data_IF_977239982306
#
_entry.id   IF_977239982306
#
_cell.length_a   1.000
_cell.length_b   1.000
_cell.length_c   1.000
_cell.angle_alpha   90.00
_cell.angle_beta   90.00
_cell.angle_gamma   90.00
#
_symmetry.space_group_name_H-M   'P 1'
#
loop_
_entity.id
_entity.type
_entity.pdbx_description
1 polymer ?
#
# COMPACT_ATOMS: atom_id res chain seq x y z
N UNK A 1 -20.00 -36.66 -11.11
CA UNK A 1 -19.14 -35.92 -9.59
C UNK A 1 -17.54 -36.15 -9.95
N UNK A 2 -16.98 -35.17 -9.76
CA UNK A 2 -16.75 -33.94 -9.73
C UNK A 2 -15.63 -33.47 -10.38
N UNK A 3 -15.99 -31.95 -10.82
CA UNK A 3 -15.16 -30.94 -11.51
C UNK A 3 -14.99 -30.35 -10.13
N UNK A 4 -14.01 -30.60 -9.70
CA UNK A 4 -12.91 -29.81 -8.79
C UNK A 4 -12.76 -28.16 -9.46
N UNK A 5 -13.78 -27.44 -9.16
CA UNK A 5 -13.66 -25.98 -9.17
C UNK A 5 -12.20 -25.04 -8.52
N UNK A 6 -11.72 -25.15 -10.04
CA UNK A 6 -10.26 -24.28 -9.67
C UNK A 6 -11.06 -22.70 -10.63
N UNK A 7 -11.18 -22.14 -8.43
CA UNK A 7 -11.73 -20.60 -8.29
C UNK A 7 -10.67 -19.82 -8.51
N UNK A 8 -10.24 -18.97 -8.41
CA UNK A 8 -10.37 -17.75 -9.30
C UNK A 8 -8.85 -16.72 -9.14
N UNK A 9 -7.92 -17.92 -8.91
CA UNK A 9 -6.27 -16.92 -8.07
C UNK A 9 -5.79 -16.44 -9.44
N UNK A 10 -6.08 -17.19 -10.90
CA UNK A 10 -5.36 -17.06 -12.03
C UNK A 10 -5.89 -15.59 -12.89
N UNK A 11 -7.04 -15.56 -12.52
CA UNK A 11 -8.09 -14.28 -12.98
C UNK A 11 -7.51 -12.51 -12.09
N UNK A 12 -7.49 -12.72 -11.05
CA UNK A 12 -6.57 -11.63 -10.17
C UNK A 12 -5.47 -11.55 -10.52
N UNK A 13 -4.40 -12.34 -10.69
CA UNK A 13 -2.88 -12.03 -11.49
C UNK A 13 -3.02 -11.58 -13.07
N UNK A 14 -3.70 -11.65 -14.02
CA UNK A 14 -3.89 -11.56 -15.15
C UNK A 14 -4.54 -9.88 -15.23
N UNK A 15 -5.54 -9.88 -14.26
CA UNK A 15 -6.06 -8.43 -14.95
C UNK A 15 -5.00 -7.02 -13.78
N UNK A 16 -4.25 -7.56 -13.49
CA UNK A 16 -3.30 -6.96 -12.56
C UNK A 16 -2.24 -6.26 -14.04
N UNK A 17 -2.32 -6.95 -15.35
CA UNK A 17 -1.27 -6.79 -16.09
C UNK A 17 -1.51 -5.57 -17.02
N UNK A 18 -2.89 -4.93 -16.78
CA UNK A 18 -3.40 -4.01 -17.72
C UNK A 18 -3.37 -2.40 -17.33
N UNK A 19 -3.27 -1.99 -16.08
CA UNK A 19 -2.98 -0.83 -15.42
C UNK A 19 -1.94 -0.59 -14.74
N UNK A 20 -0.92 -0.88 -14.26
CA UNK A 20 0.66 -1.16 -13.75
C UNK A 20 1.15 -0.43 -14.19
N UNK A 21 1.84 0.81 -13.35
CA UNK A 21 2.80 1.72 -13.14
C UNK A 21 4.14 1.07 -13.51
N UNK A 22 5.26 1.88 -13.67
CA UNK A 22 6.71 1.04 -14.33
C UNK A 22 7.60 0.13 -12.97
N UNK A 23 7.05 0.85 -11.98
CA UNK A 23 7.44 0.49 -10.38
C UNK A 23 6.84 -1.44 -10.22
N UNK A 24 5.65 -1.22 -10.24
CA UNK A 24 4.60 -2.88 -9.87
C UNK A 24 5.31 -3.68 -11.28
N UNK A 25 5.55 -3.57 -12.14
CA UNK A 25 5.96 -4.56 -12.87
C UNK A 25 7.63 -5.10 -12.66
N UNK A 26 8.37 -3.59 -12.08
CA UNK A 26 9.45 -3.98 -11.78
C UNK A 26 9.88 -5.43 -10.48
N UNK A 27 8.79 -4.42 -9.97
CA UNK A 27 8.35 -5.62 -8.46
C UNK A 27 7.68 -6.86 -8.69
N UNK A 28 7.08 -6.89 -9.63
CA UNK A 28 7.11 -8.76 -10.31
C UNK A 28 8.05 -9.31 -10.69
N UNK A 29 9.04 -8.51 -11.49
CA UNK A 29 9.92 -9.03 -12.22
C UNK A 29 11.05 -9.68 -10.78
N UNK A 30 11.31 -8.97 -10.05
CA UNK A 30 11.91 -9.08 -8.86
C UNK A 30 11.34 -10.13 -7.84
N UNK A 31 10.52 -10.49 -7.86
CA UNK A 31 9.69 -11.42 -7.21
C UNK A 31 9.77 -12.88 -7.65
N UNK A 32 10.01 -13.16 -9.44
CA UNK A 32 10.24 -14.38 -9.78
C UNK A 32 11.83 -14.80 -9.37
N UNK A 33 12.72 -14.10 -9.04
CA UNK A 33 14.33 -13.65 -8.77
C UNK A 33 14.48 -14.30 -7.07
N UNK A 34 13.55 -13.90 -6.41
CA UNK A 34 14.00 -14.01 -5.09
C UNK A 34 13.97 -14.96 -4.61
N UNK A 35 14.61 -15.70 -3.11
CA UNK A 35 14.40 -16.32 -2.65
C UNK A 35 12.79 -17.07 -1.55
N UNK A 36 12.15 -17.95 -2.05
CA UNK A 36 11.25 -17.70 -1.39
C UNK A 36 10.84 -17.96 0.11
N UNK A 37 11.38 -16.38 1.02
CA UNK A 37 11.49 -16.66 2.26
C UNK A 37 10.27 -16.08 2.64
N UNK A 38 9.66 -16.03 4.02
CA UNK A 38 8.44 -15.53 5.00
C UNK A 38 9.24 -13.97 5.11
N UNK A 39 10.21 -13.48 5.29
CA UNK A 39 10.91 -12.50 6.15
C UNK A 39 10.88 -11.73 4.61
N UNK A 40 10.85 -12.15 3.24
CA UNK A 40 10.87 -11.19 2.17
C UNK A 40 9.65 -10.93 1.82
N UNK A 41 8.36 -11.91 2.28
CA UNK A 41 6.72 -11.62 2.28
C UNK A 41 6.49 -10.56 3.01
N UNK A 42 7.15 -10.87 4.49
CA UNK A 42 6.44 -9.91 5.59
C UNK A 42 7.32 -8.44 5.15
N UNK A 43 8.56 -8.71 4.59
CA UNK A 43 8.73 -6.77 3.74
C UNK A 43 8.03 -6.43 3.07
N UNK A 44 7.36 -7.08 2.08
CA UNK A 44 7.17 -6.64 0.79
C UNK A 44 5.02 -6.61 1.35
N UNK A 45 4.45 -7.50 2.66
CA UNK A 45 3.63 -6.56 3.14
C UNK A 45 3.51 -5.36 3.91
N UNK A 46 4.81 -4.84 4.24
CA UNK A 46 5.12 -3.42 4.91
C UNK A 46 5.28 -2.87 4.43
N UNK A 47 5.65 -3.17 3.25
CA UNK A 47 5.78 -1.58 2.16
C UNK A 47 4.04 -1.65 1.40
N UNK A 48 3.52 -2.64 0.80
CA UNK A 48 2.04 -2.48 0.85
C UNK A 48 1.21 -1.95 1.94
N UNK A 49 1.54 -1.95 2.84
CA UNK A 49 0.96 -1.37 4.33
C UNK A 49 1.12 0.24 4.52
N UNK A 50 2.66 0.50 4.28
CA UNK A 50 3.13 1.99 4.19
C UNK A 50 2.67 2.62 3.11
N UNK A 51 2.06 1.94 2.41
CA UNK A 51 1.69 3.25 0.49
C UNK A 51 -0.16 3.09 1.48
N UNK A 52 -0.58 2.26 1.80
CA UNK A 52 -1.74 1.92 2.12
C UNK A 52 -1.90 3.33 3.44
N UNK A 53 -1.19 3.24 4.41
CA UNK A 53 -0.93 4.57 5.41
C UNK A 53 -0.63 5.45 5.01
N UNK A 54 0.57 5.64 3.73
CA UNK A 54 0.41 7.37 3.09
C UNK A 54 -0.74 7.49 2.08
N UNK A 55 -1.27 6.74 1.70
CA UNK A 55 -2.47 7.42 1.29
C UNK A 55 -3.68 7.57 2.04
N UNK A 56 -3.97 7.18 3.26
CA UNK A 56 -4.73 7.60 4.18
C UNK A 56 -4.47 9.12 4.75
N UNK A 57 -2.91 9.23 4.94
CA UNK A 57 -2.29 10.24 5.25
C UNK A 57 -2.73 11.39 4.10
N UNK A 58 -2.57 11.54 3.00
CA UNK A 58 -2.97 12.02 1.79
C UNK A 58 -4.37 12.52 1.49
N UNK A 59 -5.25 11.25 2.13
CA UNK A 59 -6.63 11.23 1.96
C UNK A 59 -7.24 12.35 3.26
N UNK A 60 -6.77 12.17 4.28
CA UNK A 60 -7.54 12.34 5.30
C UNK A 60 -6.70 13.43 6.73
N UNK A 61 -5.34 13.47 6.32
CA UNK A 61 -4.63 14.13 7.15
C UNK A 61 -4.04 15.15 6.92
N UNK A 62 -3.39 15.20 5.47
CA UNK A 62 -3.24 16.72 4.49
C UNK A 62 -3.82 17.66 4.69
N UNK A 63 -4.06 18.76 4.98
CA UNK A 63 -5.15 19.95 4.08
C UNK A 63 -4.63 20.04 3.13
N UNK A 64 -5.29 20.67 1.97
CA UNK A 64 -5.49 20.80 0.79
C UNK A 64 -6.15 22.08 0.19
N UNK A 65 -5.16 22.96 -0.45
CA UNK A 65 -6.03 24.18 -0.95
C UNK A 65 -5.73 24.21 -2.53
N UNK A 66 -5.54 25.79 -3.15
CA UNK A 66 -5.48 25.77 -4.35
C UNK A 66 -4.01 26.35 -4.55
N UNK A 67 -2.84 26.84 -3.60
CA UNK A 67 -1.42 26.97 -3.37
C UNK A 67 -1.03 26.01 -2.96
N UNK A 68 -1.96 24.65 -2.12
CA UNK A 68 -0.99 23.53 -1.66
C UNK A 68 0.30 22.90 -2.14
N UNK A 69 1.52 23.02 -1.45
CA UNK A 69 2.76 22.54 -2.79
C UNK A 69 2.96 21.00 -2.49
N UNK A 70 2.48 20.67 -1.55
CA UNK A 70 2.28 19.16 -1.08
C UNK A 70 2.34 17.88 -2.37
N UNK A 71 1.14 18.35 -2.49
CA UNK A 71 0.53 17.50 -3.85
C UNK A 71 1.52 17.56 -5.13
N UNK A 72 2.34 18.18 -5.40
CA UNK A 72 3.82 18.43 -6.52
C UNK A 72 4.99 17.75 -6.13
N UNK A 73 4.61 17.54 -4.27
CA UNK A 73 6.18 17.17 -3.75
C UNK A 73 5.71 15.68 -4.23
N UNK A 74 4.82 14.88 -3.58
CA UNK A 74 4.19 13.18 -3.62
C UNK A 74 4.75 12.63 -4.94
N UNK A 75 4.00 13.48 -5.94
CA UNK A 75 4.46 13.12 -7.04
C UNK A 75 5.38 13.39 -8.04
N UNK A 76 6.19 14.14 -7.66
CA UNK A 76 7.99 13.74 -7.98
C UNK A 76 8.08 13.16 -8.14
N UNK A 77 9.18 13.09 -9.64
CA UNK A 77 9.70 11.94 -9.52
C UNK A 77 10.91 12.12 -8.32
N UNK A 78 11.73 10.85 -7.84
CA UNK A 78 13.00 10.23 -7.58
C UNK A 78 14.41 11.02 -7.78
N UNK A 79 14.85 11.86 -7.62
CA UNK A 79 16.27 12.70 -8.12
C UNK A 79 17.46 11.15 -7.39
N UNK A 80 18.62 11.59 -8.10
CA UNK A 80 19.42 10.22 -7.74
C UNK A 80 19.92 10.75 -6.26
N UNK A 81 20.73 11.62 -5.87
CA UNK A 81 20.69 12.69 -4.80
C UNK A 81 19.42 11.86 -3.33
N UNK A 82 18.28 11.86 -3.45
CA UNK A 82 16.93 11.14 -2.20
C UNK A 82 17.12 9.88 -2.66
N UNK A 83 16.95 8.88 -3.62
CA UNK A 83 17.74 7.61 -3.77
C UNK A 83 18.90 7.35 -2.83
N UNK A 84 20.33 8.34 -3.02
CA UNK A 84 21.38 7.79 -2.33
C UNK A 84 21.17 8.72 -0.80
N UNK A 85 20.25 9.51 -0.80
CA UNK A 85 19.58 9.32 1.45
C UNK A 85 18.99 8.38 1.51
N UNK A 86 17.68 8.04 0.86
CA UNK A 86 17.07 7.13 1.34
C UNK A 86 17.58 5.58 1.41
N UNK A 87 18.71 5.59 0.46
CA UNK A 87 19.64 3.72 0.60
C UNK A 87 20.42 4.22 1.97
N UNK A 88 21.14 5.48 2.06
CA UNK A 88 21.93 5.29 3.85
C UNK A 88 21.26 4.95 4.76
N UNK A 89 20.08 5.76 5.00
CA UNK A 89 18.85 5.56 6.01
C UNK A 89 18.55 4.14 6.19
N UNK A 90 17.70 3.11 5.16
CA UNK A 90 17.65 2.04 5.10
C UNK A 90 18.87 0.85 5.54
N UNK A 91 20.30 1.39 4.85
CA UNK A 91 21.21 0.21 5.43
C UNK A 91 21.57 0.39 7.17
N UNK A 92 20.99 1.48 8.00
CA UNK A 92 20.67 1.55 9.23
C UNK A 92 19.00 0.52 9.96
N UNK A 93 18.43 0.37 9.46
CA UNK A 93 17.97 -0.03 10.08
C UNK A 93 18.03 -2.34 10.00
N UNK A 94 17.72 -2.71 10.68
CA UNK A 94 17.46 -4.27 11.22
C UNK A 94 18.11 -4.81 10.30
N UNK A 95 17.22 -4.78 9.14
CA UNK A 95 17.12 -5.93 7.53
C UNK A 95 17.73 -5.54 6.91
N UNK A 96 17.66 -4.39 6.46
CA UNK A 96 19.00 -4.18 5.21
C UNK A 96 20.73 -4.10 5.78
N UNK A 97 20.74 -3.65 7.34
CA UNK A 97 21.98 -4.16 7.54
C UNK A 97 22.46 -5.16 7.98
N UNK A 98 22.04 -6.74 7.85
CA UNK A 98 22.50 -7.62 7.93
C UNK A 98 21.84 -8.84 6.82
N UNK A 99 21.07 -8.36 5.85
CA UNK A 99 20.24 -9.19 4.90
C UNK A 99 21.55 -10.05 3.83
N UNK A 100 22.31 -9.20 3.21
CA UNK A 100 23.39 -9.87 3.11
C UNK A 100 24.66 -11.02 3.62
N UNK A 101 24.08 -11.35 4.99
CA UNK A 101 25.11 -12.09 5.35
C UNK A 101 23.93 -13.41 5.49
N UNK A 102 22.58 -13.51 5.59
CA UNK A 102 21.70 -14.75 5.76
C UNK A 102 21.37 -14.87 3.88
N UNK A 103 21.62 -14.09 3.25
CA UNK A 103 20.65 -13.97 1.71
C UNK A 103 21.54 -15.53 0.90
N UNK A 104 22.57 -15.41 0.90
CA UNK A 104 23.54 -16.97 0.37
C UNK A 104 22.94 -17.56 1.21
N UNK A 105 23.31 -17.67 2.13
CA UNK A 105 22.36 -19.46 3.48
C UNK A 105 21.45 -20.00 2.95
N UNK A 106 20.16 -18.49 2.65
CA UNK A 106 18.76 -19.05 2.35
C UNK A 106 19.01 -19.34 1.13
N UNK A 107 19.46 -18.82 -0.13
CA UNK A 107 18.96 -19.17 -1.20
C UNK A 107 20.17 -20.84 -1.64
N UNK A 108 20.94 -21.43 -1.02
CA UNK A 108 21.54 -22.86 -0.80
C UNK A 108 20.51 -23.37 -0.34
N UNK A 109 19.85 -23.82 0.80
CA UNK A 109 18.99 -24.05 1.49
C UNK A 109 17.69 -24.23 0.93
N UNK A 110 16.90 -22.92 0.41
CA UNK A 110 15.54 -22.60 0.62
C UNK A 110 15.12 -22.66 -1.57
N UNK A 111 16.41 -22.51 -1.92
CA UNK A 111 16.64 -22.90 -3.50
C UNK A 111 16.79 -20.94 -3.98
N UNK A 112 16.19 -20.75 -5.26
CA UNK A 112 15.69 -19.38 -5.80
C UNK A 112 14.25 -19.44 -6.10
N UNK A 113 13.70 -18.54 -6.72
CA UNK A 113 12.10 -18.33 -7.22
C UNK A 113 12.24 -19.59 -8.53
N UNK A 114 10.63 -19.78 -8.57
CA UNK A 114 10.74 -20.99 -9.04
C UNK A 114 10.85 -20.99 -10.84
N UNK A 115 10.99 -19.67 -11.57
CA UNK A 115 11.45 -19.49 -12.59
C UNK A 115 12.99 -19.87 -12.56
N UNK A 116 13.66 -19.85 -11.86
CA UNK A 116 15.19 -19.66 -11.64
C UNK A 116 16.00 -21.32 -11.09
N UNK A 117 14.76 -21.93 -10.80
CA UNK A 117 15.39 -23.29 -10.35
C UNK A 117 15.14 -23.91 -11.36
N UNK A 118 14.41 -23.70 -12.28
CA UNK A 118 14.40 -23.94 -13.55
C UNK A 118 15.43 -23.87 -14.44
N UNK A 119 16.32 -22.71 -14.73
CA UNK A 119 17.62 -22.20 -14.92
C UNK A 119 19.11 -23.20 -14.31
N UNK A 120 18.44 -24.10 -12.81
CA UNK A 120 19.83 -24.80 -12.40
C UNK A 120 20.78 -23.32 -12.29
N UNK A 121 22.44 -23.73 -12.03
CA UNK A 121 23.64 -23.13 -11.47
C UNK A 121 23.07 -21.45 -12.06
N UNK A 122 22.89 -21.64 -13.47
CA UNK A 122 23.24 -19.81 -14.31
C UNK A 122 21.82 -19.33 -13.75
N UNK A 123 20.48 -19.95 -13.08
CA UNK A 123 19.47 -19.11 -12.42
C UNK A 123 19.92 -18.64 -11.27
N UNK A 124 20.74 -19.26 -10.38
CA UNK A 124 21.18 -19.19 -9.30
C UNK A 124 22.29 -17.50 -9.39
N UNK A 125 22.84 -17.66 -10.16
CA UNK A 125 24.26 -16.52 -10.30
C UNK A 125 23.48 -15.15 -11.06
N UNK A 126 22.54 -15.52 -12.54
CA UNK A 126 21.82 -14.02 -12.46
C UNK A 126 20.75 -13.49 -11.65
N UNK A 127 20.31 -14.00 -10.57
CA UNK A 127 19.00 -13.70 -9.51
C UNK A 127 20.06 -13.45 -8.50
N UNK A 128 21.60 -13.38 -8.35
CA UNK A 128 22.03 -12.30 -7.56
C UNK A 128 22.60 -11.70 -7.90
N UNK A 129 22.43 -11.48 -9.50
CA UNK A 129 23.47 -10.37 -9.78
C UNK A 129 21.76 -8.96 -10.03
N UNK A 130 20.73 -9.81 -9.89
CA UNK A 130 19.35 -8.68 -10.30
C UNK A 130 18.63 -8.50 -9.05
N UNK A 131 18.42 -9.35 -8.10
CA UNK A 131 18.18 -8.92 -6.62
C UNK A 131 18.57 -8.09 -6.04
N UNK A 132 17.91 -6.87 -6.07
CA UNK A 132 18.05 -5.60 -5.14
C UNK A 132 17.26 -5.69 -3.76
N UNK A 133 18.61 -5.86 -3.24
CA UNK A 133 17.93 -5.69 -1.77
C UNK A 133 17.14 -4.71 -1.48
N UNK A 134 16.55 -3.24 -1.89
CA UNK A 134 16.07 -2.24 -1.84
C UNK A 134 15.44 -1.99 -3.04
N UNK A 135 13.60 -2.24 -3.14
CA UNK A 135 12.89 -2.13 -4.37
C UNK A 135 12.63 -0.94 -4.85
N UNK A 136 12.38 -0.19 -5.80
CA UNK A 136 12.28 0.72 -6.27
C UNK A 136 10.58 1.36 -5.21
N UNK A 137 9.83 0.65 -5.27
CA UNK A 137 8.67 0.59 -4.22
C UNK A 137 9.27 0.92 -3.07
N UNK A 138 9.91 0.24 -2.38
CA UNK A 138 10.19 1.25 -0.92
C UNK A 138 11.10 1.88 -1.06
N UNK A 139 11.80 2.12 -1.96
CA UNK A 139 12.26 3.94 -2.15
C UNK A 139 11.37 5.14 -2.11
N UNK A 140 10.25 4.88 -3.38
CA UNK A 140 8.76 6.14 -3.48
C UNK A 140 8.36 5.79 -1.81
N UNK A 141 7.60 4.86 -1.56
CA UNK A 141 7.22 5.14 0.34
C UNK A 141 8.25 5.83 1.32
N UNK A 142 9.46 4.97 1.29
CA UNK A 142 10.60 6.15 1.83
C UNK A 142 10.19 7.54 2.08
N UNK A 143 10.59 7.80 0.40
CA UNK A 143 10.51 9.39 -0.12
C UNK A 143 9.12 10.47 0.46
N UNK A 144 8.22 9.12 0.32
CA UNK A 144 6.99 9.82 1.15
C UNK A 144 6.43 9.84 2.52
N UNK A 145 7.34 9.08 3.05
CA UNK A 145 7.39 9.46 4.99
C UNK A 145 8.32 10.15 5.24
N UNK A 146 9.20 11.01 4.16
CA UNK A 146 10.51 12.41 4.20
C UNK A 146 9.47 13.19 3.89
N UNK A 147 8.26 13.07 2.83
CA UNK A 147 7.46 14.29 2.81
C UNK A 147 6.59 14.58 4.32
N UNK A 148 5.59 13.57 4.33
CA UNK A 148 4.82 13.87 5.68
C UNK A 148 5.56 13.70 6.85
N UNK A 149 6.81 13.34 7.12
CA UNK A 149 7.17 13.42 8.59
C UNK A 149 8.92 14.35 8.95
N UNK A 150 9.28 14.89 7.98
CA UNK A 150 10.01 15.87 7.57
C UNK A 150 11.11 15.12 7.38
N UNK A 151 12.58 16.08 6.86
CA UNK A 151 13.96 15.10 6.93
C UNK A 151 14.92 14.82 8.25
N UNK A 152 14.29 14.28 9.32
CA UNK A 152 14.53 14.16 10.23
C UNK A 152 14.29 12.50 10.67
N UNK A 153 14.68 11.72 10.18
CA UNK A 153 14.69 9.69 10.60
C UNK A 153 14.17 9.88 11.79
N UNK A 154 14.15 10.71 12.97
CA UNK A 154 13.65 10.22 14.35
C UNK A 154 12.33 10.46 14.36
N UNK A 155 12.15 11.13 13.14
CA UNK A 155 10.26 11.44 13.43
C UNK A 155 9.72 9.87 12.49
N UNK A 156 10.51 9.82 11.61
CA UNK A 156 9.59 8.71 10.95
C UNK A 156 9.01 7.67 11.61
N UNK A 157 7.92 6.84 10.96
CA UNK A 157 7.21 5.95 12.07
C UNK A 157 8.04 4.59 11.58
N UNK A 158 8.27 3.75 12.34
CA UNK A 158 8.08 2.40 11.84
C UNK A 158 7.55 1.35 10.96
N UNK A 159 7.78 1.12 9.86
CA UNK A 159 7.38 0.38 8.65
C UNK A 159 6.82 -0.52 9.31
N UNK A 160 8.09 -1.37 9.46
CA UNK A 160 7.40 -2.91 9.87
C UNK A 160 7.30 -3.27 11.05
N UNK A 161 6.43 -2.75 11.92
CA UNK A 161 5.76 -3.30 13.03
C UNK A 161 4.33 -3.66 12.26
N UNK A 162 4.14 -4.84 12.53
CA UNK A 162 2.92 -5.04 12.57
C UNK A 162 2.09 -5.71 13.62
N UNK A 163 0.65 -5.50 13.63
CA UNK A 163 -0.08 -5.73 14.38
C UNK A 163 -1.75 -6.14 13.51
N UNK A 164 -2.77 -6.91 14.48
CA UNK A 164 -3.92 -6.45 13.73
C UNK A 164 -5.28 -6.21 14.06
N UNK A 165 -4.64 -4.51 14.48
CA UNK A 165 -5.61 -3.33 15.23
C UNK A 165 -6.28 -2.94 14.11
N UNK A 166 -7.48 -2.21 13.87
CA UNK A 166 -7.42 -0.57 12.50
C UNK A 166 -7.17 -0.17 12.52
N UNK A 167 -6.42 0.68 13.90
CA UNK A 167 -5.57 1.84 13.52
C UNK A 167 -4.14 1.51 12.83
N UNK A 168 -3.33 0.25 12.86
CA UNK A 168 -2.52 -0.16 12.30
C UNK A 168 -2.85 0.13 10.41
N UNK A 169 -4.15 0.28 10.29
CA UNK A 169 -4.33 0.49 9.21
C UNK A 169 -4.70 1.69 8.27
N UNK A 170 -5.03 2.32 9.53
CA UNK A 170 -5.23 3.61 8.93
C UNK A 170 -4.22 4.76 9.69
N UNK A 171 -3.39 4.47 10.71
CA UNK A 171 -2.10 5.38 10.24
C UNK A 171 -0.55 4.42 10.94
N UNK A 172 -0.02 5.72 10.62
CA UNK A 172 1.17 4.79 11.74
C UNK A 172 1.26 5.29 13.22
N UNK A 173 1.76 3.91 14.20
CA UNK A 173 1.04 4.10 15.36
C UNK A 173 2.62 4.71 16.03
N UNK A 174 3.53 5.73 15.28
CA UNK A 174 4.19 6.42 15.79
C UNK A 174 4.95 7.52 14.64
N UNK A 175 5.53 8.38 14.93
CA UNK A 175 6.20 9.36 13.61
C UNK A 175 5.35 10.69 14.36
N UNK A 176 5.96 11.33 13.99
CA UNK A 176 5.41 12.78 14.52
C UNK A 176 5.39 13.86 12.87
N UNK A 177 4.22 14.15 12.28
CA UNK A 177 3.75 14.43 11.04
C UNK A 177 3.77 15.89 11.09
N UNK A 178 4.60 16.39 9.56
CA UNK A 178 4.73 17.72 9.90
C UNK A 178 3.75 18.65 9.56
N UNK A 179 3.78 19.87 10.14
CA UNK A 179 2.57 20.71 9.97
C UNK A 179 2.55 21.38 8.62
N UNK A 180 1.53 21.48 8.20
CA UNK A 180 1.45 21.74 6.95
C UNK A 180 0.91 23.38 6.79
N UNK A 181 1.23 24.31 6.39
CA UNK A 181 0.62 25.52 5.96
C UNK A 181 -0.32 25.54 4.77
N UNK A 182 -0.97 25.36 4.59
CA UNK A 182 -1.73 26.15 3.51
C UNK A 182 -1.05 27.92 3.83
N UNK A 183 -0.55 28.77 2.81
CA UNK A 183 -0.13 29.74 2.66
C UNK A 183 -1.62 30.73 2.05
N UNK A 184 -2.49 30.98 1.25
CA UNK A 184 -3.53 31.56 0.93
C UNK A 184 -5.13 30.69 0.61
N UNK A 185 -6.06 31.27 0.98
CA UNK A 185 -7.32 30.84 0.11
C UNK A 185 -7.90 30.14 1.55
N UNK A 186 -9.17 29.35 0.89
CA UNK A 186 -9.44 28.09 1.58
C UNK A 186 -8.99 26.89 1.89
N UNK A 187 -8.95 26.38 3.06
CA UNK A 187 -8.14 25.27 3.21
C UNK A 187 -9.03 24.29 3.76
N UNK A 188 -9.52 23.08 2.96
CA UNK A 188 -9.88 21.89 3.39
C UNK A 188 -9.14 21.02 3.95
N UNK A 189 -9.63 20.29 5.43
CA UNK A 189 -8.77 19.49 6.11
C UNK A 189 -8.90 18.14 5.08
N UNK A 190 -9.26 17.83 4.12
CA UNK A 190 -9.34 16.48 3.61
C UNK A 190 -9.51 16.76 1.85
N UNK A 191 -8.90 16.14 1.68
CA UNK A 191 -9.20 15.87 -0.28
C UNK A 191 -10.76 15.78 -0.32
N UNK A 192 -11.23 15.01 0.28
CA UNK A 192 -12.63 14.69 0.02
C UNK A 192 -13.92 16.44 0.45
N UNK A 193 -13.48 17.16 1.44
CA UNK A 193 -14.14 17.94 1.91
C UNK A 193 -13.66 19.01 0.49
N UNK A 194 -12.04 19.51 0.36
CA UNK A 194 -11.93 19.83 -1.02
C UNK A 194 -13.37 19.60 -2.21
N UNK A 195 -13.29 18.27 -2.49
CA UNK A 195 -13.80 17.63 -3.42
C UNK A 195 -15.23 18.40 -3.68
N UNK A 196 -15.57 18.41 -2.18
CA UNK A 196 -17.09 18.52 -2.18
C UNK A 196 -17.37 19.92 -2.16
N UNK A 197 -16.36 21.08 -2.24
CA UNK A 197 -16.41 22.16 -2.70
C UNK A 197 -16.37 22.53 -3.64
N UNK A 198 -15.93 21.44 -4.47
CA UNK A 198 -16.07 21.59 -6.13
C UNK A 198 -17.36 21.39 -6.22
N UNK A 199 -18.24 20.59 -5.82
CA UNK A 199 -19.57 20.59 -6.16
C UNK A 199 -20.63 21.35 -5.90
N UNK A 200 -21.44 21.82 -6.79
CA UNK A 200 -22.18 22.54 -6.71
C UNK A 200 -23.00 22.75 -5.90
N UNK A 201 -23.43 24.13 -5.01
CA UNK A 201 -23.99 23.99 -3.68
C UNK A 201 -25.26 23.03 -3.09
N UNK A 202 -26.41 23.45 -4.35
CA UNK A 202 -27.63 22.47 -4.33
C UNK A 202 -27.49 21.01 -3.92
N UNK A 203 -25.98 20.25 -4.39
CA UNK A 203 -25.58 19.05 -4.53
C UNK A 203 -24.82 18.64 -2.67
N UNK A 204 -24.14 19.59 -2.47
CA UNK A 204 -23.36 19.27 -1.40
C UNK A 204 -23.67 18.05 -0.51
N UNK A 205 -24.25 18.66 -0.05
CA UNK A 205 -25.63 18.39 1.38
C UNK A 205 -25.80 16.60 1.20
N UNK A 206 -26.32 16.69 0.04
CA UNK A 206 -26.62 15.04 -0.36
C UNK A 206 -24.90 14.32 -0.59
N UNK A 207 -24.50 14.94 -1.45
CA UNK A 207 -22.88 14.02 -1.37
C UNK A 207 -22.04 13.64 -0.34
N UNK A 208 -22.35 15.15 0.95
CA UNK A 208 -21.80 14.62 2.17
C UNK A 208 -22.04 13.83 2.82
N UNK A 209 -23.68 13.44 2.61
CA UNK A 209 -24.61 12.46 3.54
C UNK A 209 -24.04 11.18 2.91
N UNK A 210 -23.96 11.02 1.60
CA UNK A 210 -23.55 9.77 1.34
C UNK A 210 -22.28 9.17 1.44
N UNK A 211 -21.43 9.90 1.83
CA UNK A 211 -20.14 10.51 2.08
C UNK A 211 -20.10 9.22 2.93
N UNK A 212 -20.36 10.14 4.02
CA UNK A 212 -20.53 9.68 5.68
C UNK A 212 -20.94 8.00 5.53
N UNK A 213 -22.11 7.96 5.41
CA UNK A 213 -22.80 6.28 4.68
C UNK A 213 -21.77 5.31 3.97
N UNK A 214 -21.03 5.66 3.32
CA UNK A 214 -19.80 4.89 2.53
C UNK A 214 -18.96 4.51 3.71
N UNK A 215 -18.92 6.14 4.41
CA UNK A 215 -17.25 5.48 5.63
C UNK A 215 -17.47 4.69 7.00
N UNK A 216 -18.69 4.90 6.88
CA UNK A 216 -19.24 4.20 8.12
C UNK A 216 -19.84 2.55 7.69
N UNK A 217 -19.73 2.27 6.70
CA UNK A 217 -20.56 0.99 5.83
C UNK A 217 -18.72 -0.05 5.87
N UNK A 218 -17.72 1.13 5.44
CA UNK A 218 -16.31 0.77 5.12
C UNK A 218 -15.81 0.36 6.19
N UNK A 219 -15.88 0.99 7.60
CA UNK A 219 -15.84 0.90 9.01
C UNK A 219 -16.62 -0.54 9.71
N UNK A 220 -17.74 -0.88 9.17
CA UNK A 220 -18.31 -1.71 9.67
C UNK A 220 -17.53 -3.56 8.98
N UNK A 221 -17.40 -3.08 7.49
CA UNK A 221 -16.12 -4.38 7.00
C UNK A 221 -14.89 -4.84 7.67
N UNK A 222 -14.29 -3.48 8.03
CA UNK A 222 -13.24 -3.33 9.01
C UNK A 222 -12.94 -4.15 10.35
N UNK A 223 -14.07 -3.38 11.00
CA UNK A 223 -14.23 -4.24 12.60
C UNK A 223 -14.09 -5.74 12.35
N UNK A 224 -15.39 -6.13 11.59
CA UNK A 224 -15.40 -7.83 10.91
C UNK A 224 -13.96 -8.33 10.41
N UNK A 225 -13.43 -7.40 9.93
CA UNK A 225 -12.04 -8.24 9.22
C UNK A 225 -11.10 -8.22 10.80
N UNK A 226 -11.08 -7.72 11.44
CA UNK A 226 -10.35 -7.16 12.21
C UNK A 226 -10.32 -8.21 13.40
N UNK A 227 -11.35 -8.78 13.69
CA UNK A 227 -12.50 -9.96 14.46
C UNK A 227 -11.89 -11.26 13.90
N UNK A 228 -11.82 -11.31 12.46
CA UNK A 228 -11.70 -12.33 11.48
C UNK A 228 -10.08 -12.23 11.83
N UNK A 229 -9.06 -11.49 11.79
CA UNK A 229 -7.48 -11.33 11.48
C UNK A 229 -7.22 -12.03 12.98
N UNK A 230 -8.23 -11.14 14.28
CA UNK A 230 -7.77 -12.02 16.05
C UNK A 230 -7.97 -13.98 15.63
N UNK A 231 -8.67 -14.32 15.11
CA UNK A 231 -9.26 -15.60 14.83
C UNK A 231 -7.85 -16.56 14.19
N UNK A 232 -7.56 -15.87 12.70
CA UNK A 232 -6.65 -16.27 12.19
C UNK A 232 -5.30 -16.15 12.85
N UNK A 233 -4.59 -14.98 13.89
CA UNK A 233 -3.82 -15.01 14.18
C UNK A 233 -3.53 -16.08 15.38
N UNK A 234 -4.52 -16.30 15.94
CA UNK A 234 -4.62 -17.17 17.18
C UNK A 234 -4.16 -19.01 16.69
N UNK A 235 -4.99 -19.04 15.83
CA UNK A 235 -4.71 -20.07 14.85
C UNK A 235 -3.68 -20.68 14.25
N UNK A 236 -2.37 -19.53 13.82
CA UNK A 236 -1.61 -19.83 13.04
C UNK A 236 -0.58 -19.25 14.16
N UNK A 237 -1.00 -19.00 15.29
CA UNK A 237 0.34 -18.81 16.25
C UNK A 237 0.34 -20.30 17.20
N UNK A 238 -0.69 -21.27 16.92
CA UNK A 238 -0.88 -22.42 17.67
C UNK A 238 -0.02 -23.20 16.43
N UNK A 239 -0.22 -23.42 15.17
CA UNK A 239 0.50 -24.02 14.38
C UNK A 239 2.10 -23.87 14.22
N UNK A 240 2.22 -22.75 14.71
CA UNK A 240 3.52 -22.24 14.30
C UNK A 240 4.39 -22.79 15.59
N UNK A 241 3.93 -22.39 16.95
CA UNK A 241 4.52 -23.80 18.25
C UNK A 241 4.20 -25.04 17.94
N UNK A 242 3.53 -25.41 17.65
CA UNK A 242 3.41 -27.43 17.45
C UNK A 242 4.70 -27.43 16.33
N UNK A 243 4.69 -26.84 15.29
CA UNK A 243 5.49 -26.92 14.30
C UNK A 243 7.23 -26.63 14.90
N UNK A 244 7.26 -26.00 15.38
CA UNK A 244 8.40 -25.28 16.51
C UNK A 244 9.14 -26.45 17.07
N UNK A 245 7.82 -27.03 18.12
CA UNK A 245 7.98 -28.05 18.80
C UNK A 245 8.55 -29.66 18.35
N UNK A 246 7.38 -29.54 17.44
CA UNK A 246 7.93 -31.30 16.63
C UNK A 246 9.30 -31.20 15.95
N UNK A 247 9.71 -30.09 15.09
CA UNK A 247 10.95 -29.73 14.77
C UNK A 247 12.34 -29.57 15.96
N UNK A 248 12.40 -29.15 16.85
CA UNK A 248 12.93 -29.15 17.73
C UNK A 248 13.76 -27.67 17.81
N UNK A 249 13.10 -27.07 17.24
CA UNK A 249 13.47 -25.13 17.35
C UNK A 249 13.16 -24.73 18.69
N UNK A 250 13.96 -24.57 19.18
CA UNK A 250 13.46 -23.51 20.37
C UNK A 250 13.75 -21.89 20.21
N UNK A 251 12.41 -21.97 20.14
CA UNK A 251 12.23 -19.98 19.38
C UNK A 251 12.54 -19.32 21.03
N UNK A 252 12.77 -19.47 21.82
CA UNK A 252 13.28 -18.42 23.01
C UNK A 252 14.59 -18.66 22.92
N UNK A 253 15.20 -19.25 22.18
CA UNK A 253 16.56 -19.33 22.18
C UNK A 253 17.28 -18.36 20.59
N UNK A 254 15.87 -18.54 19.85
CA UNK A 254 16.69 -17.93 18.37
C UNK A 254 15.44 -16.87 18.74
N UNK A 255 14.88 -16.15 19.24
CA UNK A 255 13.90 -15.26 18.97
C UNK A 255 13.48 -14.09 20.54
N UNK A 256 14.23 -14.94 21.33
CA UNK A 256 14.31 -13.98 22.92
C UNK A 256 12.41 -14.04 23.33
N UNK A 257 11.74 -14.46 22.90
CA UNK A 257 10.47 -14.77 22.82
C UNK A 257 9.60 -15.71 24.04
N UNK A 258 9.65 -14.97 25.72
CA UNK A 258 8.92 -15.47 26.58
C UNK A 258 7.61 -15.09 26.45
N UNK A 259 7.06 -16.64 25.86
CA UNK A 259 5.44 -16.43 25.65
C UNK A 259 5.19 -17.80 26.65
N UNK A 260 4.75 -17.70 27.94
CA UNK A 260 3.50 -18.40 28.35
C UNK A 260 2.45 -18.93 27.05
N UNK A 261 3.54 -19.94 26.41
CA UNK A 261 2.16 -20.36 24.81
C UNK A 261 1.31 -21.20 25.79
N UNK A 262 0.01 -21.87 25.67
CA UNK A 262 -0.57 -22.35 26.23
C UNK A 262 -1.64 -22.96 24.83
N UNK A 263 -1.35 -23.90 24.66
CA UNK A 263 -1.62 -24.72 23.29
C UNK A 263 -3.44 -24.46 23.46
N UNK A 264 -3.43 -24.42 22.14
CA UNK A 264 -5.56 -24.63 21.94
C UNK A 264 -6.07 -26.07 22.18
N UNK A 265 -6.77 -26.19 22.83
CA UNK A 265 -7.66 -27.48 22.91
C UNK A 265 -8.11 -27.84 21.12
N UNK A 266 -8.61 -28.98 21.38
CA UNK A 266 -9.26 -29.40 19.79
C UNK A 266 -10.61 -28.71 19.55
N UNK A 267 -11.24 -28.71 21.09
CA UNK A 267 -12.75 -28.28 20.96
C UNK A 267 -12.50 -26.17 20.82
N UNK A 268 -11.50 -25.83 21.11
CA UNK A 268 -11.25 -24.12 21.02
C UNK A 268 -10.60 -24.22 19.49
N UNK A 269 -10.19 -25.39 18.83
CA UNK A 269 -9.66 -24.62 17.29
C UNK A 269 -11.23 -25.25 16.88
N UNK A 270 -11.81 -26.50 16.45
CA UNK A 270 -13.19 -26.69 15.86
C UNK A 270 -14.38 -25.30 16.34
N UNK A 271 -14.26 -24.52 17.47
CA UNK A 271 -14.99 -23.38 17.98
C UNK A 271 -14.64 -22.28 16.95
N UNK A 272 -13.12 -21.70 17.19
CA UNK A 272 -12.57 -20.82 16.42
C UNK A 272 -12.57 -20.99 14.78
N UNK A 273 -12.53 -22.11 14.21
CA UNK A 273 -12.97 -22.50 12.94
C UNK A 273 -14.54 -22.72 12.28
N UNK A 274 -15.34 -22.61 13.19
CA UNK A 274 -16.52 -22.48 13.03
C UNK A 274 -16.91 -20.78 13.10
N UNK A 275 -16.47 -20.08 14.19
CA UNK A 275 -16.48 -18.47 14.26
C UNK A 275 -15.65 -18.01 12.58
N UNK A 276 -14.72 -18.65 12.41
CA UNK A 276 -13.73 -18.05 11.37
C UNK A 276 -15.23 -18.17 9.80
N UNK A 277 -15.55 -19.12 9.87
CA UNK A 277 -16.70 -19.15 8.80
C UNK A 277 -17.52 -18.47 8.87
N UNK A 278 -18.46 -18.41 10.17
CA UNK A 278 -19.78 -17.59 10.15
C UNK A 278 -19.02 -15.83 9.84
N UNK A 279 -17.95 -15.53 10.13
CA UNK A 279 -16.67 -14.11 9.95
C UNK A 279 -16.80 -14.04 8.77
N UNK A 280 -16.31 -14.70 7.78
CA UNK A 280 -16.65 -14.55 6.33
C UNK A 280 -17.83 -14.65 5.51
N UNK A 281 -18.96 -15.00 6.17
CA UNK A 281 -20.18 -14.68 5.86
C UNK A 281 -20.59 -13.46 6.18
N UNK A 282 -20.37 -13.17 7.33
CA UNK A 282 -20.76 -11.32 7.64
C UNK A 282 -19.83 -10.54 6.97
N UNK A 283 -18.41 -10.54 6.72
CA UNK A 283 -17.73 -10.28 5.84
C UNK A 283 -18.55 -9.60 4.38
N UNK A 284 -18.53 -10.96 4.04
CA UNK A 284 -19.46 -11.13 2.61
C UNK A 284 -20.66 -10.18 2.59
N UNK A 285 -21.61 -10.38 3.30
CA UNK A 285 -22.88 -9.40 3.41
C UNK A 285 -22.38 -8.12 3.86
N UNK A 286 -21.23 -7.72 4.66
CA UNK A 286 -20.90 -6.24 5.13
C UNK A 286 -20.31 -5.43 3.91
N UNK A 287 -19.43 -6.38 2.62
CA UNK A 287 -19.15 -5.61 1.59
C UNK A 287 -19.86 -5.47 0.78
N UNK A 288 -20.89 -6.38 0.20
CA UNK A 288 -21.98 -6.15 -0.48
C UNK A 288 -22.43 -4.88 -0.24
N UNK A 289 -23.10 -4.49 1.13
CA UNK A 289 -23.71 -2.86 1.38
C UNK A 289 -22.56 -2.23 1.63
N UNK A 290 -21.05 -2.54 1.74
CA UNK A 290 -20.30 -1.20 1.41
C UNK A 290 -20.58 -0.99 0.13
N UNK A 291 -20.01 -1.82 -0.93
CA UNK A 291 -20.47 -1.30 -2.28
C UNK A 291 -21.42 -0.69 -2.89
N UNK A 292 -22.91 -0.99 -2.19
CA UNK A 292 -23.94 -0.19 -2.31
C UNK A 292 -23.96 1.24 -1.99
N UNK A 293 -23.05 1.33 -0.85
CA UNK A 293 -23.20 2.91 0.00
C UNK A 293 -22.07 3.27 -0.88
N UNK A 294 -20.90 3.20 -1.58
CA UNK A 294 -19.90 3.76 -2.33
C UNK A 294 -20.63 3.96 -3.79
N UNK A 295 -21.49 2.93 -4.53
CA UNK A 295 -22.45 3.30 -5.74
C UNK A 295 -22.93 4.50 -5.68
N UNK A 296 -24.19 4.85 -4.53
CA UNK A 296 -25.04 6.11 -4.41
C UNK A 296 -23.80 6.84 -3.71
N UNK A 297 -22.96 6.96 -3.11
CA UNK A 297 -22.13 7.82 -3.39
C UNK A 297 -21.51 8.34 -4.57
N UNK A 298 -21.09 7.41 -5.30
CA UNK A 298 -20.74 7.76 -7.01
C UNK A 298 -21.78 8.02 -8.17
N UNK A 299 -22.89 8.03 -7.65
CA UNK A 299 -24.06 8.63 -8.67
C UNK A 299 -24.49 9.74 -7.93
N UNK A 300 -23.97 10.00 -7.08
CA UNK A 300 -24.28 11.65 -6.60
C UNK A 300 -23.45 12.59 -7.06
N UNK A 301 -21.78 11.65 -6.94
CA UNK A 301 -20.44 12.82 -7.83
C UNK A 301 -20.81 12.80 -9.31
N UNK A 302 -22.01 11.57 -10.01
CA UNK A 302 -22.08 12.10 -11.17
C UNK A 302 -22.52 12.86 -11.80
N UNK A 303 -23.41 13.01 -10.86
CA UNK A 303 -24.75 13.97 -10.67
C UNK A 303 -24.75 15.27 -10.74
N UNK A 304 -23.11 15.64 -9.82
CA UNK A 304 -22.69 16.99 -9.34
C UNK A 304 -21.87 17.18 -10.70
N UNK A 305 -21.40 16.44 -11.58
CA UNK A 305 -20.85 16.34 -13.15
C UNK A 305 -21.20 16.95 -13.87
N UNK A 306 -22.60 16.62 -14.38
CA UNK A 306 -23.55 16.54 -14.98
C UNK A 306 -23.65 18.26 -14.71
N UNK A 307 -24.50 18.85 -13.80
CA UNK A 307 -24.70 19.97 -13.09
C UNK A 307 -23.50 20.99 -13.57
N UNK A 308 -22.54 20.45 -13.15
CA UNK A 308 -21.22 21.39 -13.25
C UNK A 308 -20.93 21.33 -14.05
N UNK A 309 -21.07 20.92 -15.42
CA UNK A 309 -20.94 20.94 -16.82
C UNK A 309 -21.50 22.10 -17.61
N UNK A 310 -22.77 22.40 -17.06
CA UNK A 310 -23.74 23.64 -17.36
C UNK A 310 -22.87 25.40 -16.96
N UNK A 311 -21.99 25.13 -15.72
CA UNK A 311 -21.60 26.38 -14.86
C UNK A 311 -20.44 26.27 -14.37
N UNK A 312 -19.74 25.84 -15.02
CA UNK A 312 -17.63 25.81 -14.66
C UNK A 312 -17.10 27.07 -14.44
N UNK A 313 -16.82 27.19 -13.43
CA UNK A 313 -16.31 29.19 -13.43
C UNK A 313 -14.57 29.13 -13.87
N UNK A 314 -14.64 28.84 -15.05
CA UNK A 314 -13.08 28.49 -15.38
C UNK A 314 -12.47 30.30 -15.18
N UNK A 315 -12.99 31.36 -14.90
CA UNK A 315 -12.35 32.37 -14.39
C UNK A 315 -11.85 32.60 -12.73
N UNK A 316 -12.21 31.35 -12.16
CA UNK A 316 -11.50 31.84 -10.79
C UNK A 316 -10.21 30.75 -10.64
N UNK A 317 -9.55 30.87 -10.85
CA UNK A 317 -8.03 30.77 -10.47
C UNK A 317 -7.60 29.82 -9.69
N UNK A 318 -8.37 30.00 -8.42
CA UNK A 318 -8.55 29.08 -6.97
C UNK A 318 -9.09 28.16 -7.46
N UNK A 319 -10.23 27.92 -7.78
CA UNK A 319 -11.36 27.00 -8.43
C UNK A 319 -10.22 25.96 -8.97
N UNK A 320 -9.73 26.54 -10.22
CA UNK A 320 -8.93 25.16 -10.95
C UNK A 320 -7.76 24.72 -10.45
N UNK A 321 -7.15 25.45 -9.98
CA UNK A 321 -5.86 24.93 -8.68
C UNK A 321 -6.13 24.08 -7.70
N UNK A 322 -7.36 24.37 -6.93
CA UNK A 322 -7.31 23.28 -6.00
C UNK A 322 -8.46 22.00 -6.77
N UNK A 323 -8.76 22.15 -8.32
CA UNK A 323 -9.32 20.72 -8.80
C UNK A 323 -7.74 20.35 -9.66
N UNK A 324 -6.76 20.94 -9.69
CA UNK A 324 -5.44 20.15 -10.13
C UNK A 324 -4.82 19.70 -8.92
N UNK A 325 -4.67 19.89 -7.75
CA UNK A 325 -4.11 19.91 -6.62
C UNK A 325 -4.90 18.66 -6.34
N UNK A 326 -6.30 18.56 -6.13
CA UNK A 326 -7.49 17.29 -5.92
C UNK A 326 -6.60 16.28 -6.81
N UNK A 327 -6.59 16.41 -8.05
CA UNK A 327 -6.71 15.38 -9.73
C UNK A 327 -4.95 15.06 -9.35
N UNK A 328 -3.86 15.51 -8.85
CA UNK A 328 -2.77 15.58 -8.61
C UNK A 328 -2.76 14.30 -7.16
N UNK A 329 -3.07 14.76 -6.53
CA UNK A 329 -3.56 13.61 -5.12
C UNK A 329 -4.22 12.53 -5.17
N UNK A 330 -5.35 12.66 -6.16
CA UNK A 330 -6.14 11.52 -6.33
C UNK A 330 -5.44 10.25 -7.79
N UNK A 331 -4.76 11.16 -8.00
CA UNK A 331 -3.79 9.96 -9.12
C UNK A 331 -2.76 9.44 -8.65
N UNK A 332 -2.04 10.03 -7.54
CA UNK A 332 -1.16 9.53 -6.31
C UNK A 332 -1.25 8.46 -5.56
N UNK A 333 -2.84 8.11 -4.94
CA UNK A 333 -3.67 7.77 -4.26
C UNK A 333 -4.02 6.25 -5.05
N UNK A 334 -4.30 6.51 -6.47
CA UNK A 334 -4.71 5.37 -7.34
C UNK A 334 -3.86 4.64 -7.88
N UNK A 335 -2.50 5.19 -8.42
CA UNK A 335 -1.27 4.59 -8.88
C UNK A 335 -0.73 4.05 -7.55
N UNK A 336 -0.47 4.00 -6.37
CA UNK A 336 0.31 3.91 -5.46
C UNK A 336 -1.06 2.85 -4.92
N UNK A 337 -2.48 2.80 -4.51
CA UNK A 337 -3.25 1.37 -4.26
C UNK A 337 -2.82 0.33 -5.05
N UNK A 338 -3.09 0.55 -6.53
CA UNK A 338 -2.50 -0.18 -7.38
C UNK A 338 -1.04 -0.93 -7.05
N UNK A 339 -0.20 -0.47 -6.90
CA UNK A 339 1.31 -1.26 -6.28
C UNK A 339 0.91 -1.55 -5.00
N UNK A 340 0.65 -0.95 -3.96
CA UNK A 340 -0.12 -2.10 -3.03
C UNK A 340 -0.74 -2.94 -2.95
N UNK A 341 -1.77 -3.00 -3.62
CA UNK A 341 -2.30 -4.38 -4.69
C UNK A 341 -1.52 -5.35 -5.10
N UNK A 342 -0.57 -5.05 -6.05
CA UNK A 342 0.55 -5.95 -6.60
C UNK A 342 1.12 -6.60 -5.35
N UNK A 343 1.69 -5.45 -4.04
CA UNK A 343 2.63 -6.22 -2.91
C UNK A 343 2.09 -7.33 -2.78
N UNK A 344 0.80 -7.10 -2.73
CA UNK A 344 -0.09 -7.58 -1.59
C UNK A 344 -0.40 -9.15 -2.44
N UNK A 345 -1.01 -8.89 -3.36
CA UNK A 345 -1.06 -10.17 -4.39
C UNK A 345 0.20 -10.79 -4.94
N UNK A 346 1.57 -10.58 -4.72
CA UNK A 346 2.60 -11.48 -4.87
C UNK A 346 2.80 -11.71 -3.88
N UNK A 347 2.62 -10.76 -2.27
CA UNK A 347 2.93 -12.07 -0.82
C UNK A 347 1.85 -13.52 -0.84
N UNK A 348 0.79 -12.54 -1.07
CA UNK A 348 -0.39 -14.53 -1.21
C UNK A 348 0.14 -15.02 -1.84
N UNK A 349 0.10 -14.65 -3.19
CA UNK A 349 0.94 -15.92 -4.04
C UNK A 349 1.95 -16.95 -3.40
N UNK A 350 2.74 -16.13 -2.88
CA UNK A 350 4.27 -16.55 -2.65
C UNK A 350 3.80 -17.48 -1.65
N UNK A 351 3.13 -16.86 -0.27
CA UNK A 351 3.00 -17.45 1.19
C UNK A 351 2.01 -18.76 0.40
N UNK A 352 1.15 -18.97 0.26
CA UNK A 352 0.14 -19.85 -0.28
C UNK A 352 1.06 -21.16 -1.48
N UNK A 353 1.41 -20.93 -2.37
CA UNK A 353 1.50 -21.31 -3.90
C UNK A 353 3.15 -21.74 -3.54
N UNK A 354 4.17 -20.75 -2.91
CA UNK A 354 5.36 -22.22 -2.70
C UNK A 354 5.82 -22.38 -1.18
N UNK A 355 4.43 -22.88 -0.55
CA UNK A 355 4.76 -23.56 0.85
C UNK A 355 5.57 -22.88 1.86
N UNK A 356 5.81 -21.28 1.57
CA UNK A 356 6.62 -20.43 2.54
C UNK A 356 6.25 -20.56 3.79
N UNK A 357 5.03 -20.62 4.80
CA UNK A 357 4.73 -21.37 6.03
C UNK A 357 5.34 -22.37 6.53
N UNK A 358 5.20 -23.76 5.59
CA UNK A 358 5.68 -24.70 6.15
C UNK A 358 7.18 -24.87 5.95
N UNK A 359 7.55 -24.04 5.13
CA UNK A 359 9.09 -24.06 5.17
C UNK A 359 9.90 -22.68 6.57
N UNK A 360 9.33 -22.51 6.76
CA UNK A 360 9.23 -20.92 8.09
C UNK A 360 10.40 -21.62 9.25
N UNK A 361 10.15 -22.77 9.51
CA UNK A 361 11.24 -23.55 10.87
C UNK A 361 12.39 -23.90 10.24
N UNK A 362 12.37 -24.33 8.73
CA UNK A 362 13.50 -24.46 8.11
C UNK A 362 14.52 -23.05 7.89
N UNK A 363 13.97 -21.86 7.06
CA UNK A 363 14.33 -20.40 7.23
C UNK A 363 15.00 -20.16 8.69
N UNK A 364 14.15 -20.33 9.82
CA UNK A 364 14.24 -19.80 10.80
C UNK A 364 15.85 -20.60 11.48
N UNK A 365 16.12 -21.66 11.26
CA UNK A 365 17.32 -22.72 11.57
C UNK A 365 18.51 -22.23 10.66
N UNK A 366 18.29 -21.70 8.87
CA UNK A 366 19.42 -20.93 8.47
C UNK A 366 19.65 -19.79 9.00
N UNK A 367 18.90 -19.27 9.59
CA UNK A 367 19.15 -17.52 10.11
C UNK A 367 20.13 -17.99 11.30
N UNK A 368 19.94 -18.52 12.35
CA UNK A 368 20.16 -18.87 13.32
C UNK A 368 21.36 -19.36 12.47
N UNK A 369 21.84 -20.25 12.16
CA UNK A 369 23.24 -20.60 11.86
C UNK A 369 24.15 -19.28 10.96
N UNK A 370 23.29 -18.66 10.40
CA UNK A 370 23.97 -17.32 9.63
C UNK A 370 24.72 -16.23 10.67
N UNK A 371 23.75 -16.45 12.10
CA UNK A 371 23.98 -15.54 12.93
C UNK A 371 25.77 -15.11 13.36
N UNK A 372 26.38 -16.64 12.73
CA UNK A 372 28.38 -16.55 12.78
C UNK A 372 28.78 -15.82 12.05
N UNK A 373 28.25 -15.05 11.04
CA UNK A 373 28.70 -14.61 10.24
C UNK A 373 28.37 -13.48 10.06
N UNK A 374 27.68 -12.72 11.32
CA UNK A 374 27.28 -11.36 11.44
C UNK A 374 28.66 -10.81 12.19
N UNK A 375 28.56 -9.69 12.13
CA UNK A 375 30.35 -8.79 12.99
C UNK A 375 29.56 -8.39 14.43
N UNK A 376 30.27 -8.79 15.12
CA UNK A 376 29.50 -8.53 16.91
C UNK A 376 28.90 -7.08 16.76
N UNK A 377 29.07 -6.05 16.00
CA UNK A 377 28.89 -4.55 16.13
C UNK A 377 27.44 -4.23 15.33
N UNK A 378 27.23 -6.07 14.53
CA UNK A 378 26.09 -5.93 13.99
C UNK A 378 24.85 -6.79 15.06
N UNK A 379 25.53 -7.61 15.32
CA UNK A 379 24.10 -8.73 16.27
C UNK A 379 23.43 -8.19 17.01
N UNK A 380 23.23 -6.62 17.81
CA UNK A 380 22.12 -6.50 18.08
C UNK A 380 20.98 -6.26 16.75
N UNK A 381 21.70 -5.47 15.91
CA UNK A 381 20.67 -5.62 14.85
C UNK A 381 19.89 -6.32 13.98
N UNK A 382 20.73 -7.73 14.38
CA UNK A 382 20.32 -9.12 13.56
C UNK A 382 19.32 -9.85 14.42
N UNK A 383 19.40 -9.34 15.92
CA UNK A 383 18.19 -9.76 16.70
C UNK A 383 17.54 -9.40 17.02
N UNK A 384 17.41 -8.10 16.42
CA UNK A 384 16.36 -7.10 16.53
C UNK A 384 15.17 -7.55 15.33
N UNK A 385 15.91 -7.63 13.97
CA UNK A 385 15.56 -8.19 12.84
C UNK A 385 15.40 -9.78 13.25
N UNK A 386 14.94 -10.37 13.55
CA UNK A 386 14.87 -12.14 13.62
C UNK A 386 13.46 -11.95 14.65
N UNK A 387 13.94 -11.05 15.58
CA UNK A 387 12.34 -10.60 16.61
C UNK A 387 11.51 -10.23 15.83
N UNK A 388 11.55 -9.26 15.32
CA UNK A 388 10.94 -8.74 14.07
C UNK A 388 10.01 -9.63 13.29
N UNK A 389 10.62 -10.40 12.74
CA UNK A 389 10.35 -11.65 11.42
C UNK A 389 9.59 -12.49 12.33
N UNK A 390 9.39 -12.89 13.76
CA UNK A 390 8.64 -13.72 14.52
C UNK A 390 7.71 -12.88 14.34
N UNK A 391 7.36 -11.82 15.24
CA UNK A 391 6.56 -11.12 15.27
C UNK A 391 5.46 -10.98 13.81
N UNK A 392 6.28 -10.23 13.23
CA UNK A 392 5.25 -9.95 11.77
C UNK A 392 4.69 -11.71 10.90
N UNK A 393 5.32 -12.29 11.16
CA UNK A 393 4.78 -13.86 10.71
C UNK A 393 3.03 -14.29 11.34
N UNK A 394 3.00 -13.60 12.49
CA UNK A 394 1.51 -14.17 13.34
C UNK A 394 0.64 -12.85 12.47
N UNK A 395 0.71 -11.88 12.33
CA UNK A 395 0.20 -10.57 11.52
C UNK A 395 0.50 -10.66 10.22
N UNK A 396 0.73 -11.20 9.14
CA UNK A 396 1.44 -11.42 7.48
C UNK A 396 -0.23 -11.39 6.62
N UNK A 397 -0.63 -12.46 7.46
CA UNK A 397 -2.07 -12.62 6.56
C UNK A 397 -3.25 -11.71 6.84
N UNK A 398 -3.42 -11.28 8.05
CA UNK A 398 -4.48 -10.14 9.09
C UNK A 398 -3.96 -9.06 7.98
N UNK A 399 -2.19 -8.61 7.83
CA UNK A 399 -1.87 -7.18 7.22
C UNK A 399 -2.50 -7.47 5.60
N UNK A 400 -2.44 -8.67 4.85
CA UNK A 400 -2.77 -8.74 3.28
C UNK A 400 -4.16 -8.63 3.15
N UNK A 401 -5.20 -9.45 3.99
CA UNK A 401 -6.57 -9.31 3.96
C UNK A 401 -6.75 -7.76 3.86
N UNK A 402 -6.84 -7.19 5.16
CA UNK A 402 -7.28 -6.03 5.35
C UNK A 402 -6.49 -4.76 4.44
N UNK A 403 -5.32 -4.51 3.92
CA UNK A 403 -4.18 -4.19 3.15
C UNK A 403 -5.11 -4.05 2.03
N UNK A 404 -5.24 -5.48 1.40
CA UNK A 404 -5.94 -5.71 0.28
C UNK A 404 -7.12 -4.55 -0.31
N UNK A 405 -8.01 -5.04 0.97
CA UNK A 405 -9.43 -3.91 1.17
C UNK A 405 -9.37 -2.94 1.44
N UNK A 406 -8.33 -2.63 1.73
CA UNK A 406 -8.19 -0.70 1.62
C UNK A 406 -7.92 -0.05 0.43
N UNK A 407 -6.34 -0.90 0.44
CA UNK A 407 -5.77 -0.28 -0.95
C UNK A 407 -6.87 -0.47 -2.73
N UNK A 408 -7.92 -1.40 -2.48
CA UNK A 408 -9.09 -1.58 -3.38
C UNK A 408 -9.94 -0.26 -3.40
N UNK A 409 -10.17 0.14 -1.72
CA UNK A 409 -11.30 0.98 -1.74
C UNK A 409 -10.77 2.46 -1.84
N UNK A 410 -9.37 2.74 -1.80
CA UNK A 410 -8.67 3.52 -1.90
C UNK A 410 -8.59 3.78 -3.42
N UNK A 411 -8.30 2.77 -4.29
CA UNK A 411 -7.74 2.98 -5.46
C UNK A 411 -9.71 3.53 -6.69
N UNK A 412 -10.52 3.06 -6.05
CA UNK A 412 -12.02 3.15 -6.48
C UNK A 412 -12.66 4.85 -6.20
N UNK A 413 -12.53 5.28 -5.20
CA UNK A 413 -12.73 6.46 -4.55
C UNK A 413 -11.73 7.63 -5.22
N UNK A 414 -10.38 7.34 -4.85
CA UNK A 414 -9.81 8.59 -5.99
C UNK A 414 -9.86 8.18 -7.65
N UNK A 415 -10.10 7.16 -7.86
CA UNK A 415 -10.35 7.49 -9.65
C UNK A 415 -12.18 7.87 -9.78
N UNK A 416 -12.64 7.80 -9.07
CA UNK A 416 -13.80 8.79 -8.76
C UNK A 416 -13.61 10.25 -8.63
N UNK A 417 -12.65 10.73 -8.00
CA UNK A 417 -12.28 12.08 -7.89
C UNK A 417 -11.22 12.55 -9.17
N UNK A 418 -10.60 11.72 -9.69
CA UNK A 418 -10.34 11.88 -10.97
C UNK A 418 -11.09 12.27 -11.85
N UNK A 419 -12.13 11.21 -12.02
CA UNK A 419 -13.23 11.50 -13.26
C UNK A 419 -13.67 12.65 -12.84
N UNK A 420 -14.12 13.41 -11.58
CA UNK A 420 -14.99 14.64 -11.31
C UNK A 420 -13.84 15.82 -11.62
N UNK A 421 -12.91 15.47 -11.50
CA UNK A 421 -11.74 16.80 -11.61
C UNK A 421 -11.31 17.16 -12.85
N UNK A 422 -11.17 15.69 -13.65
CA UNK A 422 -11.08 16.03 -14.87
C UNK A 422 -11.90 16.78 -16.04
N UNK A 423 -13.33 16.65 -15.77
CA UNK A 423 -14.10 17.64 -16.21
C UNK A 423 -13.61 19.12 -16.00
N UNK A 424 -13.28 19.64 -14.65
CA UNK A 424 -13.23 20.71 -14.71
C UNK A 424 -11.84 21.41 -15.39
N UNK A 425 -10.57 20.40 -16.02
CA UNK A 425 -9.65 20.86 -16.33
C UNK A 425 -9.50 20.40 -17.49
N UNK A 426 -10.40 19.43 -18.07
CA UNK A 426 -10.59 19.43 -19.67
C UNK A 426 -11.11 20.86 -20.41
N UNK A 427 -12.58 21.28 -19.35
CA UNK A 427 -13.21 22.78 -20.07
C UNK A 427 -11.67 23.56 -19.79
N UNK A 428 -11.09 23.82 -18.61
CA UNK A 428 -9.85 25.06 -18.48
C UNK A 428 -9.66 24.95 -19.97
N UNK A 429 -8.77 23.05 -20.00
CA UNK A 429 -7.63 23.55 -21.51
C UNK A 429 -8.20 23.89 -22.72
N UNK A 430 -9.65 23.47 -22.84
CA UNK A 430 -10.16 23.94 -24.29
C UNK A 430 -10.45 25.40 -24.36
N UNK A 431 -10.74 25.94 -23.03
CA UNK A 431 -10.64 27.63 -23.18
C UNK A 431 -9.35 28.33 -23.22
N UNK A 432 -7.99 27.70 -22.67
CA UNK A 432 -6.65 27.88 -22.59
C UNK A 432 -6.35 27.79 -24.45
N UNK A 433 -6.59 26.60 -24.89
CA UNK A 433 -6.46 26.23 -26.43
C UNK A 433 -7.33 27.10 -27.43
N UNK A 434 -8.25 27.68 -27.02
CA UNK A 434 -9.22 28.70 -27.74
C UNK A 434 -8.84 29.83 -27.14
N UNK A 435 -8.28 30.51 -26.22
CA UNK A 435 -7.45 31.65 -26.51
C UNK A 435 -6.08 31.81 -26.84
N UNK A 436 -5.65 30.86 -26.94
CA UNK A 436 -4.29 31.06 -27.90
C UNK A 436 -4.60 30.79 -29.20
N UNK A 437 -5.07 30.12 -29.85
CA UNK A 437 -5.78 30.22 -31.28
C UNK A 437 -6.32 31.49 -31.89
N UNK A 438 -6.61 32.18 -30.62
CA UNK A 438 -7.50 33.27 -30.86
C UNK A 438 -6.51 34.71 -30.93
N UNK A 439 -5.62 34.24 -30.28
CA UNK A 439 -4.36 35.56 -30.13
C UNK A 439 -3.61 35.18 -31.54
N UNK A 440 -3.26 33.93 -31.87
CA UNK A 440 -2.98 34.04 -32.99
C UNK A 440 -3.32 34.24 -34.22
N UNK A 441 -4.36 34.14 -34.46
CA UNK A 441 -5.29 34.84 -35.42
C UNK A 441 -5.09 35.91 -35.40
N UNK A 442 -5.31 37.02 -34.44
CA UNK A 442 -4.82 38.34 -34.05
C UNK A 442 -3.81 39.02 -34.48
N UNK A 443 -2.51 37.47 -34.19
CA UNK A 443 -1.54 38.19 -34.41
C UNK A 443 -0.91 38.35 -36.03
N UNK A 444 -1.54 37.11 -36.81
CA UNK A 444 -1.52 37.00 -37.79
C UNK A 444 -2.44 37.99 -38.81
N UNK A 445 -3.48 38.46 -38.06
CA UNK A 445 -4.58 39.48 -39.06
C UNK A 445 -3.29 41.02 -38.57
N UNK A 446 -3.02 41.48 -37.73
CA UNK A 446 -2.43 42.49 -37.25
C UNK A 446 -0.97 42.62 -38.06
N UNK A 447 -0.46 41.72 -38.68
CA UNK A 447 0.88 41.37 -39.69
C UNK A 447 0.37 41.47 -41.10
N UNK A 448 -0.98 41.34 -41.32
CA UNK A 448 -0.69 41.43 -43.03
C UNK A 448 -1.48 43.52 -42.82
N UNK A 449 -1.84 43.74 -41.91
CA UNK A 449 -1.96 44.91 -42.10
C UNK A 449 -1.03 45.95 -41.61
N UNK A 450 0.02 45.38 -41.56
CA UNK A 450 1.40 46.27 -41.68
C UNK A 450 1.88 46.01 -43.01
N UNK A 451 1.58 45.11 -43.82
CA UNK A 451 2.33 44.66 -44.81
C UNK A 451 1.39 45.21 -46.20
N UNK A 452 0.01 46.25 -45.46
CA UNK A 452 -0.20 46.56 -46.66
C UNK A 452 -0.45 48.18 -45.82
#
# INVERSE_FOLDING_TARGET
MGYKKMIPSLVIAVAVFVFSGCSSLQEAGQSFMEVPTLEKQANRVAIGMTIVRENNIMAKKMPISADAKWPKEVTAPLTPQEKQEIKRLLLQDPYFATVHFTERLQRQHLGSGALMNQLGGFGSIAAAALNQTITPLMYRAFYKIKIFYGPDPKNWPDIFDFDATKGNFEEFHNGKLIEIEALEGDVYPTITEALIALVPINLQKDVEDAKEEMLQAYSEVLDLKQELADIETKLKTDEAHQSATKNKVDLKEIAGIDTEYIPLTPEEKSALQEQKSVLEEQISVAEAKADEKEEVYFELLDQASIALQNDINLDDQTYIKLAQNINLVANEINDSATEAYTSFGIASTKILGEGIIQNFPKELKILALAKQQVPLNLQSKYDERIRRLVKNTMYILPNIFMGTYYAHKQATVAKKYLEFTDIILEAYNTKLEQEAAAMEAAAQEAQKTKEE
#
